data_IF_562837178274
#
_entry.id   IF_562837178274
#
_cell.length_a   1.000
_cell.length_b   1.000
_cell.length_c   1.000
_cell.angle_alpha   90.00
_cell.angle_beta   90.00
_cell.angle_gamma   90.00
#
_symmetry.space_group_name_H-M   'P 1'
#
loop_
_entity.id
_entity.type
_entity.pdbx_description
1 polymer ?
#
# COMPACT_ATOMS: atom_id res chain seq x y z
N UNK A 1 -7.83 17.32 -1.83
CA UNK A 1 -7.13 17.67 -0.41
C UNK A 1 -6.37 16.36 0.40
N UNK A 2 -5.63 16.03 0.60
CA UNK A 2 -4.60 14.98 0.58
C UNK A 2 -3.87 15.36 2.16
N UNK A 3 -5.32 14.21 3.51
CA UNK A 3 -4.35 14.41 4.76
C UNK A 3 -5.31 13.56 4.98
N UNK A 4 -4.38 12.36 5.75
CA UNK A 4 -4.88 11.13 6.28
C UNK A 4 -3.74 11.28 7.77
N UNK A 5 -5.33 11.13 9.08
CA UNK A 5 -4.22 11.22 10.39
C UNK A 5 -3.28 9.65 10.32
N UNK A 6 -2.30 9.89 10.98
CA UNK A 6 -1.79 8.36 10.99
C UNK A 6 -1.92 7.68 12.12
N UNK A 7 -3.55 8.03 12.95
CA UNK A 7 -4.06 7.00 13.85
C UNK A 7 -5.19 6.31 12.97
N UNK A 8 -5.90 6.75 12.04
CA UNK A 8 -6.51 6.18 11.46
C UNK A 8 -5.94 4.91 10.53
N UNK A 9 -4.96 5.24 9.91
CA UNK A 9 -4.38 4.00 9.36
C UNK A 9 -3.21 2.83 10.20
N UNK A 10 -2.98 3.47 11.80
CA UNK A 10 -3.03 2.92 12.67
C UNK A 10 -3.99 1.60 12.98
N UNK A 11 -5.01 2.39 12.63
CA UNK A 11 -6.39 1.75 13.64
C UNK A 11 -6.61 0.26 12.52
N UNK A 12 -5.76 0.36 11.19
CA UNK A 12 -6.19 -0.78 10.51
C UNK A 12 -5.33 -1.75 10.32
N UNK A 13 -3.77 -1.75 10.38
CA UNK A 13 -2.67 -2.16 10.91
C UNK A 13 -3.07 -3.01 12.28
N UNK A 14 -3.74 -1.96 13.21
CA UNK A 14 -3.57 -3.12 14.50
C UNK A 14 -4.49 -4.55 14.57
N UNK A 15 -5.46 -4.86 13.86
CA UNK A 15 -6.22 -5.77 13.48
C UNK A 15 -5.80 -7.11 12.94
N UNK A 16 -4.84 -6.95 12.05
CA UNK A 16 -3.71 -7.16 11.34
C UNK A 16 -3.20 -8.62 12.09
N UNK A 17 -2.47 -8.40 12.82
CA UNK A 17 -2.19 -8.94 13.63
C UNK A 17 -2.62 -9.74 15.06
N UNK A 18 -3.77 -10.05 15.06
CA UNK A 18 -4.46 -10.63 15.98
C UNK A 18 -5.28 -12.25 15.27
N UNK A 19 -4.94 -12.06 14.09
CA UNK A 19 -5.30 -13.37 13.63
C UNK A 19 -4.42 -14.62 13.59
N UNK A 20 -4.98 -15.40 14.64
CA UNK A 20 -3.80 -16.80 14.89
C UNK A 20 -3.86 -17.61 13.51
N UNK A 21 -3.27 -18.28 13.11
CA UNK A 21 -2.37 -19.21 12.38
C UNK A 21 -3.59 -20.12 12.41
N UNK A 22 -4.55 -20.23 12.64
CA UNK A 22 -5.40 -21.75 11.90
C UNK A 22 -5.06 -22.48 10.43
N UNK A 23 -4.65 -22.89 9.98
CA UNK A 23 -4.40 -23.29 8.88
C UNK A 23 -5.65 -24.14 8.28
N UNK A 24 -6.75 -23.18 7.69
CA UNK A 24 -8.06 -24.09 7.51
C UNK A 24 -8.11 -23.73 5.84
N UNK A 25 -8.66 -24.99 5.17
CA UNK A 25 -8.76 -24.93 3.76
C UNK A 25 -9.55 -24.01 3.03
N UNK A 26 -9.42 -23.43 2.57
CA UNK A 26 -9.97 -22.34 1.30
C UNK A 26 -11.41 -22.16 1.76
N UNK A 27 -12.26 -23.34 1.53
CA UNK A 27 -13.51 -23.48 1.44
C UNK A 27 -13.86 -23.95 2.51
N UNK A 28 -13.77 -23.83 3.97
CA UNK A 28 -14.09 -23.53 4.87
C UNK A 28 -14.72 -22.45 5.42
N UNK A 29 -16.18 -22.49 6.18
CA UNK A 29 -17.38 -21.71 6.28
C UNK A 29 -15.77 -20.30 7.28
N UNK A 30 -15.46 -20.76 8.40
CA UNK A 30 -14.01 -19.87 9.29
C UNK A 30 -13.33 -19.22 8.44
N UNK A 31 -12.67 -19.63 7.23
CA UNK A 31 -11.54 -18.89 6.35
C UNK A 31 -12.88 -18.26 5.76
N UNK A 32 -13.62 -18.34 4.96
CA UNK A 32 -14.41 -17.45 4.04
C UNK A 32 -14.77 -16.31 5.19
N UNK A 33 -15.68 -16.61 6.74
CA UNK A 33 -16.01 -15.64 7.33
C UNK A 33 -14.51 -14.70 7.78
N UNK A 34 -13.37 -15.55 8.02
CA UNK A 34 -12.31 -14.66 8.16
C UNK A 34 -12.02 -13.58 6.78
N UNK A 35 -11.65 -14.04 5.68
CA UNK A 35 -11.83 -13.35 4.14
C UNK A 35 -12.97 -12.22 4.12
N UNK A 36 -14.15 -12.17 4.47
CA UNK A 36 -15.09 -11.63 4.39
C UNK A 36 -14.87 -10.13 5.37
N UNK A 37 -14.50 -11.11 6.48
CA UNK A 37 -14.80 -9.38 8.09
C UNK A 37 -13.09 -8.93 7.76
N UNK A 38 -11.78 -9.48 7.39
CA UNK A 38 -11.13 -8.88 6.52
C UNK A 38 -11.30 -7.76 5.62
N UNK A 39 -12.01 -8.04 4.82
CA UNK A 39 -12.43 -7.01 3.76
C UNK A 39 -13.54 -5.94 4.02
N UNK A 40 -14.52 -6.04 4.81
CA UNK A 40 -15.28 -5.10 5.52
C UNK A 40 -14.32 -4.29 6.53
N UNK A 41 -13.55 -4.56 7.41
CA UNK A 41 -12.60 -3.91 8.06
C UNK A 41 -11.79 -2.78 7.49
N UNK A 42 -11.25 -3.63 6.58
CA UNK A 42 -9.93 -2.74 5.49
C UNK A 42 -10.58 -1.88 4.62
N UNK A 43 -11.38 -2.70 3.99
CA UNK A 43 -12.58 -1.66 2.80
C UNK A 43 -13.64 -0.70 3.08
N UNK A 44 -14.47 -1.24 3.63
CA UNK A 44 -15.74 -0.62 4.27
C UNK A 44 -15.43 0.40 5.37
N UNK A 45 -14.91 -0.37 6.04
CA UNK A 45 -15.24 0.42 7.54
C UNK A 45 -13.61 1.29 7.75
N UNK A 46 -12.62 0.92 6.67
CA UNK A 46 -11.55 1.35 6.71
C UNK A 46 -11.15 2.28 5.99
N UNK A 47 -11.15 1.96 4.55
CA UNK A 47 -10.59 2.93 3.53
C UNK A 47 -11.75 3.87 3.04
N UNK A 48 -13.01 2.99 2.84
CA UNK A 48 -14.24 3.93 2.19
C UNK A 48 -14.59 4.72 3.32
N UNK A 49 -14.38 4.34 4.50
CA UNK A 49 -14.99 5.26 5.55
C UNK A 49 -14.13 6.75 5.64
N UNK A 50 -12.91 6.73 5.31
CA UNK A 50 -11.65 7.39 5.48
C UNK A 50 -11.81 8.43 4.97
N UNK A 51 -12.29 8.14 3.21
CA UNK A 51 -12.42 8.74 1.78
C UNK A 51 -13.86 9.47 2.36
N UNK A 52 -14.98 8.81 2.14
CA UNK A 52 -16.01 9.45 2.61
C UNK A 52 -15.70 11.18 3.60
N UNK A 53 -15.44 10.53 4.81
CA UNK A 53 -15.41 11.86 5.82
C UNK A 53 -14.69 12.92 5.42
N UNK A 54 -13.70 12.62 4.85
CA UNK A 54 -12.54 13.58 4.38
C UNK A 54 -12.65 14.19 2.67
N UNK A 55 -13.95 14.00 2.22
CA UNK A 55 -13.77 14.37 0.90
C UNK A 55 -12.87 13.95 -0.14
N UNK A 56 -12.10 12.82 0.01
CA UNK A 56 -11.06 12.58 -0.80
C UNK A 56 -10.83 11.50 -1.92
N UNK A 57 -10.49 11.71 -2.99
CA UNK A 57 -10.27 11.10 -4.32
C UNK A 57 -8.64 10.14 -4.30
N UNK A 58 -8.16 10.70 -3.16
CA UNK A 58 -7.27 9.06 -2.86
C UNK A 58 -6.30 9.25 -1.97
N UNK A 59 -5.92 8.32 -1.47
CA UNK A 59 -4.80 7.93 -0.73
C UNK A 59 -3.45 8.15 -1.17
N UNK A 60 -2.45 9.12 -0.99
CA UNK A 60 -1.22 8.90 -1.27
C UNK A 60 0.02 8.47 0.07
N UNK A 61 0.66 7.84 -0.52
CA UNK A 61 2.12 7.20 0.72
C UNK A 61 3.46 6.82 0.34
N UNK A 62 4.36 6.67 0.44
CA UNK A 62 5.23 6.24 0.08
C UNK A 62 5.63 4.74 -0.32
N UNK A 63 5.42 3.70 -1.00
CA UNK A 63 5.14 2.64 -1.47
C UNK A 63 5.73 1.33 -0.51
N UNK A 64 7.43 1.97 -0.12
CA UNK A 64 7.78 1.28 1.07
C UNK A 64 9.05 2.04 1.55
N UNK A 65 9.96 1.06 1.90
CA UNK A 65 11.00 1.96 2.62
C UNK A 65 12.35 1.46 1.56
N UNK A 66 12.92 2.54 1.27
CA UNK A 66 14.37 2.28 0.27
C UNK A 66 14.81 0.55 0.55
N UNK A 67 15.18 -0.16 -0.64
CA UNK A 67 16.07 -1.09 -0.67
C UNK A 67 16.91 -0.84 0.41
N UNK A 68 17.26 -2.33 1.61
CA UNK A 68 18.13 -2.02 2.44
C UNK A 68 19.44 -3.29 1.72
N UNK A 69 20.38 -3.28 2.02
CA UNK A 69 21.35 -4.74 2.38
C UNK A 69 20.74 -5.52 3.22
N UNK A 70 21.23 -6.40 2.62
CA UNK A 70 20.72 -8.11 2.95
C UNK A 70 21.42 -8.13 4.71
N UNK A 71 20.95 -8.72 5.81
CA UNK A 71 21.24 -8.42 6.44
C UNK A 71 21.61 -9.69 7.44
N UNK A 72 22.46 -10.65 7.68
CA UNK A 72 22.28 -12.45 7.89
C UNK A 72 22.40 -12.41 8.91
N UNK A 73 22.30 -11.32 9.96
CA UNK A 73 22.37 -11.15 11.51
C UNK A 73 21.65 -10.72 12.05
N UNK A 74 20.73 -9.70 11.70
CA UNK A 74 19.95 -8.56 12.17
C UNK A 74 18.64 -8.64 11.20
N UNK A 75 18.66 -9.38 10.30
CA UNK A 75 17.64 -9.48 9.41
C UNK A 75 17.22 -8.49 8.39
N UNK A 76 16.23 -8.64 7.94
CA UNK A 76 15.71 -7.20 6.95
C UNK A 76 14.97 -6.16 7.91
N UNK A 77 15.46 -5.00 7.19
CA UNK A 77 14.78 -3.74 8.04
C UNK A 77 13.87 -2.88 7.04
N UNK A 78 12.64 -4.10 7.21
CA UNK A 78 11.15 -3.33 6.54
C UNK A 78 10.64 -2.29 7.88
N UNK A 79 10.53 -1.29 7.07
CA UNK A 79 10.01 -0.15 8.20
C UNK A 79 8.46 0.42 7.90
N UNK A 80 8.28 0.31 6.36
CA UNK A 80 6.88 0.58 5.87
C UNK A 80 6.45 -0.01 4.88
N UNK A 81 5.47 -0.64 4.41
CA UNK A 81 4.30 -0.86 2.97
C UNK A 81 3.37 -0.16 3.00
N UNK A 82 2.48 0.53 1.94
CA UNK A 82 1.15 0.72 1.94
C UNK A 82 0.51 -0.32 1.12
N UNK A 83 1.41 -1.24 0.68
CA UNK A 83 0.31 -1.99 -0.10
C UNK A 83 -0.41 -2.66 0.28
N UNK A 84 -0.26 -3.68 2.03
CA UNK A 84 -1.12 -3.84 3.08
C UNK A 84 -2.56 -3.37 2.56
N UNK A 85 -2.55 -2.30 2.36
CA UNK A 85 -4.40 -1.60 2.26
C UNK A 85 -4.80 -2.16 1.01
N UNK A 86 -4.11 -2.28 -0.15
CA UNK A 86 -4.85 -2.61 -1.15
C UNK A 86 -4.92 -4.34 -1.20
N UNK A 87 -3.93 -4.98 -0.48
CA UNK A 87 -4.02 -6.74 -0.82
C UNK A 87 -5.03 -7.02 0.24
N UNK A 88 -5.04 -6.90 1.21
CA UNK A 88 -6.21 -7.18 2.43
C UNK A 88 -7.92 -6.53 1.93
N UNK A 89 -8.40 -5.08 1.45
CA UNK A 89 -9.19 -4.71 1.24
C UNK A 89 -9.70 -5.24 -0.66
N UNK A 90 -8.60 -5.69 -1.29
CA UNK A 90 -8.88 -5.95 -2.66
C UNK A 90 -9.34 -4.52 -3.42
N UNK A 91 -9.01 -3.39 -3.27
CA UNK A 91 -9.18 -2.21 -3.76
C UNK A 91 -7.58 -1.56 -4.52
N UNK A 92 -7.99 -0.83 -5.32
CA UNK A 92 -6.66 -0.50 -6.67
C UNK A 92 -5.81 0.42 -5.60
N UNK A 93 -4.56 -0.07 -6.54
CA UNK A 93 -3.53 0.63 -5.94
C UNK A 93 -2.55 0.72 -7.18
N UNK A 94 -2.19 2.22 -7.70
CA UNK A 94 -1.30 2.51 -8.39
C UNK A 94 0.42 2.95 -7.75
N UNK A 95 1.25 2.60 -8.51
CA UNK A 95 2.60 2.72 -8.06
C UNK A 95 3.36 3.76 -9.34
N UNK A 96 4.05 4.75 -8.89
CA UNK A 96 4.99 5.47 -9.96
C UNK A 96 5.94 5.75 -9.04
N UNK A 97 6.99 6.42 -9.99
CA UNK A 97 8.23 6.60 -9.09
C UNK A 97 8.93 7.75 -8.70
N UNK A 98 9.00 8.04 -7.52
CA UNK A 98 8.74 9.10 -6.13
C UNK A 98 10.07 9.72 -6.56
N UNK A 99 11.12 8.91 -6.85
CA UNK A 99 12.56 9.41 -6.63
C UNK A 99 13.63 8.48 -6.06
N UNK A 100 14.41 9.32 -5.61
CA UNK A 100 16.04 8.34 -5.23
C UNK A 100 16.39 8.52 -3.66
N UNK A 101 16.71 8.10 -3.14
CA UNK A 101 17.74 8.26 -1.96
C UNK A 101 18.55 7.56 -1.99
N UNK A 102 19.96 7.92 -1.94
CA UNK A 102 21.04 7.44 -2.18
C UNK A 102 21.21 6.53 -3.30
N UNK A 103 20.63 6.95 -4.25
CA UNK A 103 20.42 6.18 -5.47
C UNK A 103 19.60 5.20 -5.75
N UNK A 104 19.30 4.81 -4.53
CA UNK A 104 18.06 3.72 -4.59
C UNK A 104 16.52 4.39 -4.84
N UNK A 105 16.06 3.61 -5.76
CA UNK A 105 14.30 4.23 -6.36
C UNK A 105 13.80 4.06 -4.99
N UNK A 106 12.79 5.08 -5.39
CA UNK A 106 11.74 5.25 -4.09
C UNK A 106 10.45 5.31 -5.19
N UNK A 107 8.89 4.73 -4.55
CA UNK A 107 7.80 4.76 -5.15
C UNK A 107 7.01 5.43 -4.45
N UNK A 108 5.81 6.04 -4.90
CA UNK A 108 4.96 6.58 -4.09
C UNK A 108 3.66 5.76 -4.90
N UNK A 109 2.93 5.17 -3.59
CA UNK A 109 1.23 4.87 -4.09
C UNK A 109 0.62 5.92 -4.04
N UNK A 110 -0.52 5.19 -4.97
CA UNK A 110 -2.05 6.05 -4.79
C UNK A 110 -3.02 4.64 -5.11
N UNK A 111 -3.82 5.26 -3.60
CA UNK A 111 -4.68 4.05 -3.63
C UNK A 111 -6.06 4.84 -3.19
N UNK A 112 -7.43 3.91 -3.68
CA UNK A 112 -8.62 4.12 -2.98
C UNK A 112 -9.86 3.43 -2.92
N UNK A 113 -11.05 3.91 -3.34
CA UNK A 113 -12.20 2.70 -3.22
C UNK A 113 -12.31 1.87 -4.23
N UNK A 114 -13.51 1.41 -4.02
CA UNK A 114 -13.38 -0.10 -5.26
C UNK A 114 -13.39 0.96 -6.38
N UNK A 115 -13.42 0.26 -7.51
CA UNK A 115 -13.81 0.70 -9.20
C UNK A 115 -12.95 2.44 -9.42
N UNK A 116 -12.14 2.71 -7.93
CA UNK A 116 -11.64 3.85 -8.18
C UNK A 116 -10.18 3.86 -9.40
N UNK A 117 -9.68 2.64 -10.19
CA UNK A 117 -8.84 2.78 -11.54
C UNK A 117 -8.74 4.11 -11.91
N UNK A 118 -9.83 4.37 -12.61
CA UNK A 118 -9.77 5.59 -13.82
C UNK A 118 -9.07 6.77 -12.93
N UNK A 119 -9.41 7.00 -11.73
CA UNK A 119 -9.26 8.47 -11.22
C UNK A 119 -7.58 8.31 -10.70
N UNK A 120 -7.54 7.10 -10.44
CA UNK A 120 -5.78 6.93 -9.45
C UNK A 120 -4.78 7.00 -10.81
N UNK A 121 -5.69 6.39 -12.13
CA UNK A 121 -4.50 6.17 -13.21
C UNK A 121 -4.30 7.93 -13.63
N UNK A 122 -5.49 8.69 -13.32
CA UNK A 122 -5.33 10.21 -14.01
C UNK A 122 -4.42 10.80 -12.77
N UNK A 123 -4.41 11.01 -11.42
CA UNK A 123 -3.73 11.27 -10.58
C UNK A 123 -1.95 11.03 -11.09
N UNK A 124 -2.13 9.32 -10.71
CA UNK A 124 -0.47 9.32 -11.12
C UNK A 124 0.65 9.48 -12.34
N UNK A 125 -0.58 9.67 -13.56
CA UNK A 125 -0.13 10.14 -14.95
C UNK A 125 0.08 11.39 -14.80
N UNK A 126 -0.67 12.76 -14.14
CA UNK A 126 -0.46 13.65 -13.66
C UNK A 126 0.63 13.91 -12.90
N UNK A 127 0.76 13.27 -11.65
CA UNK A 127 2.23 13.28 -11.16
C UNK A 127 3.68 12.60 -11.72
N UNK A 128 3.69 11.90 -12.88
CA UNK A 128 4.89 11.25 -13.49
C UNK A 128 5.35 11.95 -14.63
N UNK A 129 4.14 13.26 -15.17
CA UNK A 129 4.07 13.95 -16.41
C UNK A 129 4.82 15.18 -15.54
N UNK A 130 4.33 15.47 -14.04
CA UNK A 130 4.91 16.71 -13.44
C UNK A 130 6.39 16.48 -13.36
N UNK A 131 6.77 14.99 -12.25
CA UNK A 131 8.21 15.25 -12.02
C UNK A 131 8.98 14.47 -12.57
N UNK A 132 8.32 13.78 -13.62
CA UNK A 132 9.30 12.90 -14.55
C UNK A 132 10.83 12.35 -13.80
N UNK A 133 10.58 11.57 -12.67
CA UNK A 133 11.11 11.22 -11.66
C UNK A 133 11.75 9.45 -12.24
N UNK A 134 11.24 9.35 -13.28
CA UNK A 134 12.11 7.85 -13.82
C UNK A 134 13.01 7.59 -14.66
N UNK A 135 13.85 7.23 -14.11
CA UNK A 135 14.67 6.58 -14.70
C UNK A 135 15.45 5.20 -15.09
N UNK A 136 15.93 5.22 -16.21
CA UNK A 136 16.68 3.67 -16.98
C UNK A 136 17.21 2.94 -16.28
N UNK A 137 17.42 1.87 -16.13
CA UNK A 137 18.42 0.85 -14.97
C UNK A 137 19.63 1.12 -15.54
N UNK A 138 20.98 1.25 -14.81
CA UNK A 138 21.94 1.44 -15.75
C UNK A 138 22.62 0.04 -15.82
N UNK A 139 22.01 -1.46 -15.29
CA UNK A 139 23.06 -2.74 -15.31
C UNK A 139 24.35 -2.94 -14.96
N UNK A 140 24.45 -1.95 -14.09
CA UNK A 140 26.41 -2.09 -13.25
C UNK A 140 26.43 -3.34 -13.21
N UNK A 141 27.81 -4.33 -13.92
CA UNK A 141 28.31 -5.40 -13.75
C UNK A 141 28.71 -5.43 -12.34
N UNK A 142 28.15 -6.87 -11.61
CA UNK A 142 28.26 -7.48 -10.42
C UNK A 142 29.93 -7.70 -10.20
N UNK A 143 31.12 -7.08 -9.80
CA UNK A 143 32.45 -8.02 -9.36
C UNK A 143 32.30 -8.92 -8.69
#
# INVERSE_FOLDING_TARGET
>A
NFAVSPTDLLLICKNKYSMSYEVSLVESTSYQEAIKHMKTLTGELGIDRVMTKHNLDAFVSPTGSPAWKTDLINGDKYYISTTVFAALSGYPNINVPMGFIDNVPVGVSFFGTKWSEPTLIEIAYAYEQQTKHRKSPKYIPTD
#
